data_IF_561494208926
#
_entry.id   IF_561494208926
#
_cell.length_a   1.000
_cell.length_b   1.000
_cell.length_c   1.000
_cell.angle_alpha   90.00
_cell.angle_beta   90.00
_cell.angle_gamma   90.00
#
_symmetry.space_group_name_H-M   'P 1'
#
loop_
_entity.id
_entity.type
_entity.pdbx_description
1 polymer ?
#
# COMPACT_ATOMS: atom_id res chain seq x y z
N UNK A 1 -17.79 -11.60 12.30
CA UNK A 1 -18.21 -10.60 11.20
C UNK A 1 -17.18 -9.99 10.86
N UNK A 2 -17.23 -9.27 9.47
CA UNK A 2 -16.10 -8.68 9.04
C UNK A 2 -15.59 -7.26 10.23
N UNK A 3 -14.67 -6.65 10.65
CA UNK A 3 -14.38 -5.37 10.93
C UNK A 3 -13.16 -4.65 10.11
N UNK A 4 -13.92 -2.94 9.80
CA UNK A 4 -13.99 -2.28 9.46
C UNK A 4 -12.54 -1.23 9.82
N UNK A 5 -11.33 -1.13 9.06
CA UNK A 5 -10.73 -0.09 9.65
C UNK A 5 -10.20 0.79 8.74
N UNK A 6 -10.42 2.24 9.41
CA UNK A 6 -9.68 3.34 8.88
C UNK A 6 -9.22 3.76 9.78
N UNK A 7 -8.27 4.92 9.40
CA UNK A 7 -7.37 5.91 10.35
C UNK A 7 -6.71 6.80 9.78
N UNK A 8 -7.17 8.07 10.39
CA UNK A 8 -6.46 9.69 9.62
C UNK A 8 -5.19 9.47 9.30
N UNK A 9 -4.06 8.60 9.68
CA UNK A 9 -3.25 8.35 9.51
C UNK A 9 -2.76 8.25 8.01
N UNK A 10 -3.65 7.72 7.13
CA UNK A 10 -3.57 7.53 5.70
C UNK A 10 -4.98 7.77 5.00
N UNK A 11 -4.97 8.31 3.91
CA UNK A 11 -6.05 8.74 2.55
C UNK A 11 -7.26 8.18 3.19
N UNK A 12 -8.01 9.23 3.24
CA UNK A 12 -9.39 8.55 4.15
C UNK A 12 -10.18 8.17 2.45
N UNK A 13 -10.59 6.71 2.60
CA UNK A 13 -11.78 6.59 1.36
C UNK A 13 -12.30 7.45 0.31
N UNK A 14 -12.54 7.47 -0.72
CA UNK A 14 -12.99 8.35 -1.86
C UNK A 14 -14.12 8.09 -2.43
N UNK A 15 -14.46 6.52 -2.06
CA UNK A 15 -15.81 5.66 -2.54
C UNK A 15 -16.37 5.40 -1.57
N UNK A 16 -16.98 4.00 -2.03
CA UNK A 16 -17.58 3.14 -1.28
C UNK A 16 -16.82 2.01 -0.24
N UNK A 17 -15.60 2.26 -0.05
CA UNK A 17 -15.11 1.06 0.37
C UNK A 17 -14.18 1.96 1.60
N UNK A 18 -13.67 0.84 2.25
CA UNK A 18 -12.76 1.23 3.47
C UNK A 18 -11.44 1.06 3.49
N UNK A 19 -10.43 1.64 3.99
CA UNK A 19 -9.05 1.55 3.99
C UNK A 19 -8.79 0.33 4.03
N UNK A 20 -8.96 -0.64 5.35
CA UNK A 20 -8.94 -2.34 5.20
C UNK A 20 -10.45 -3.30 5.90
N UNK A 21 -10.31 -4.30 5.94
CA UNK A 21 -10.77 -5.18 6.40
C UNK A 21 -10.49 -6.47 6.83
N UNK A 22 -11.03 -6.79 8.08
CA UNK A 22 -10.64 -7.85 9.19
C UNK A 22 -11.54 -8.68 9.52
N UNK A 23 -10.65 -9.99 9.13
CA UNK A 23 -11.87 -10.85 9.48
C UNK A 23 -11.12 -12.29 9.41
N UNK A 24 -11.20 -13.00 11.04
CA UNK A 24 -10.50 -14.29 11.51
C UNK A 24 -8.69 -14.09 11.06
N UNK A 25 -8.82 -12.76 11.86
CA UNK A 25 -6.80 -12.95 11.69
C UNK A 25 -6.07 -12.69 10.90
N UNK A 26 -7.01 -11.78 9.25
CA UNK A 26 -6.65 -12.15 8.15
C UNK A 26 -7.08 -10.70 7.79
N UNK A 27 -6.43 -9.60 7.36
CA UNK A 27 -6.54 -8.13 7.13
C UNK A 27 -6.30 -8.20 5.55
N UNK A 28 -7.21 -7.81 4.75
CA UNK A 28 -7.64 -7.00 3.78
C UNK A 28 -7.63 -5.48 3.37
N UNK A 29 -6.18 -5.03 3.08
CA UNK A 29 -5.64 -3.64 2.29
C UNK A 29 -6.12 -2.75 1.46
N UNK A 30 -7.11 -1.87 1.00
CA UNK A 30 -7.27 -1.70 0.23
C UNK A 30 -6.02 -0.70 -1.19
N UNK A 31 -5.82 -0.74 -2.06
CA UNK A 31 -5.15 -0.51 -3.15
C UNK A 31 -4.64 1.16 -2.50
N UNK A 32 -3.54 1.72 -2.04
CA UNK A 32 -2.91 2.68 -1.83
C UNK A 32 -2.39 3.61 -2.77
N UNK A 33 -2.81 4.78 -2.88
CA UNK A 33 -1.99 5.83 -4.08
C UNK A 33 -0.83 6.52 -3.34
N UNK A 34 0.04 7.53 -3.92
CA UNK A 34 0.57 8.33 -3.02
C UNK A 34 -0.20 9.92 -2.42
N UNK A 35 -1.57 9.96 -1.82
CA UNK A 35 -2.05 10.58 -0.93
C UNK A 35 -1.21 11.08 0.28
N UNK A 36 -0.73 12.25 0.24
CA UNK A 36 -0.71 12.29 1.78
C UNK A 36 -1.55 12.79 2.74
N UNK A 37 -1.70 12.02 3.72
CA UNK A 37 -2.96 12.49 4.66
C UNK A 37 -2.88 13.43 5.27
N UNK A 38 -1.74 13.95 5.23
CA UNK A 38 -1.34 15.67 6.17
C UNK A 38 -2.31 16.44 4.89
N UNK A 39 -2.06 16.76 3.88
CA UNK A 39 -2.47 17.88 3.03
C UNK A 39 -3.59 17.40 2.07
N UNK A 40 -3.55 15.93 1.46
CA UNK A 40 -4.80 15.74 0.19
C UNK A 40 -4.10 15.25 -0.84
N UNK A 41 -2.79 15.73 -0.94
CA UNK A 41 -2.12 16.25 -2.46
C UNK A 41 -1.58 14.95 -2.78
N UNK A 42 -1.39 14.75 -3.90
CA UNK A 42 -0.40 13.73 -4.47
C UNK A 42 0.73 13.72 -4.29
N UNK A 43 1.73 13.23 -4.03
CA UNK A 43 3.38 12.69 -3.85
C UNK A 43 3.78 12.71 -5.46
N UNK A 44 3.87 13.18 -6.25
CA UNK A 44 4.41 12.66 -7.62
C UNK A 44 5.92 13.31 -8.52
N UNK A 45 6.60 13.88 -7.41
CA UNK A 45 7.81 14.61 -7.37
C UNK A 45 8.77 13.67 -8.39
N UNK A 46 8.81 12.18 -8.02
CA UNK A 46 9.61 11.53 -8.19
C UNK A 46 9.32 9.90 -8.41
N UNK A 47 9.31 8.89 -8.69
CA UNK A 47 9.23 7.13 -8.42
C UNK A 47 9.30 7.38 -7.26
N UNK A 48 10.09 7.38 -7.10
CA UNK A 48 10.75 6.88 -4.98
C UNK A 48 10.26 7.49 -4.36
N UNK A 49 9.98 9.02 -4.20
CA UNK A 49 9.03 9.77 -3.16
C UNK A 49 7.62 9.05 -3.33
N UNK A 50 7.05 8.82 -4.34
CA UNK A 50 5.70 8.35 -4.80
C UNK A 50 5.62 7.07 -4.26
N UNK A 51 6.38 6.14 -4.29
CA UNK A 51 6.75 4.65 -3.75
C UNK A 51 6.77 4.80 -2.25
N UNK A 52 7.74 5.53 -1.68
CA UNK A 52 7.68 5.75 -0.17
C UNK A 52 6.50 5.92 0.47
N UNK A 53 5.52 7.38 -0.02
CA UNK A 53 4.44 8.00 0.41
C UNK A 53 3.13 6.47 0.13
N UNK A 54 3.12 5.66 -0.72
CA UNK A 54 2.07 4.74 -0.72
C UNK A 54 2.72 3.81 0.38
N UNK A 55 4.04 3.46 0.09
CA UNK A 55 4.33 2.16 1.33
C UNK A 55 3.77 3.40 3.32
N UNK A 56 4.73 4.13 3.46
CA UNK A 56 3.63 4.84 4.47
C UNK A 56 2.43 4.96 4.73
N UNK A 57 1.89 5.24 3.96
CA UNK A 57 0.20 4.80 4.11
C UNK A 57 -0.12 3.12 4.06
N UNK A 58 0.19 2.24 4.06
CA UNK A 58 -0.52 0.93 4.11
C UNK A 58 0.47 0.42 5.12
N UNK A 59 1.83 0.96 5.69
CA UNK A 59 2.07 1.14 7.11
C UNK A 59 1.15 1.57 7.75
N UNK A 60 0.82 2.68 8.29
CA UNK A 60 0.04 3.21 8.62
C UNK A 60 -1.44 2.70 9.01
N UNK A 61 -2.16 2.02 7.83
CA UNK A 61 -3.05 1.49 7.89
C UNK A 61 -3.06 0.07 8.59
N UNK A 62 -1.92 -0.90 8.42
CA UNK A 62 -1.71 -2.15 9.02
C UNK A 62 -1.45 -1.69 10.42
N UNK A 63 -0.49 -0.73 10.99
CA UNK A 63 -0.76 -0.39 12.63
C UNK A 63 -1.65 -0.08 12.41
N UNK A 64 -2.56 0.59 12.58
CA UNK A 64 -4.36 0.76 12.92
C UNK A 64 -4.90 -0.44 13.01
N UNK A 65 -4.39 -1.45 12.53
CA UNK A 65 -5.02 -2.70 12.53
C UNK A 65 -4.67 -3.84 12.91
N UNK A 66 -3.69 -3.37 14.31
CA UNK A 66 -2.72 -4.57 14.94
C UNK A 66 -2.05 -5.43 14.23
N UNK A 67 -1.62 -4.89 13.28
CA UNK A 67 -0.55 -5.53 12.44
C UNK A 67 0.57 -5.04 11.99
N UNK A 68 1.46 -5.42 11.09
CA UNK A 68 2.54 -4.93 10.71
C UNK A 68 3.35 -4.99 9.48
N UNK A 69 3.83 -4.62 9.28
CA UNK A 69 5.24 -5.16 7.38
C UNK A 69 5.58 -6.20 7.43
N UNK A 70 5.44 -6.62 8.84
CA UNK A 70 6.60 -8.11 8.85
C UNK A 70 5.49 -9.12 8.95
N UNK A 71 4.25 -8.65 8.80
CA UNK A 71 3.02 -9.67 8.82
C UNK A 71 2.15 -9.72 7.88
N UNK A 72 2.18 -8.67 6.63
CA UNK A 72 2.05 -8.99 5.39
C UNK A 72 2.62 -10.23 4.72
N UNK A 73 1.41 -10.71 4.19
CA UNK A 73 1.65 -12.56 3.54
C UNK A 73 1.85 -12.14 1.77
N UNK A 74 0.91 -11.43 1.73
CA UNK A 74 1.08 -10.82 -0.07
C UNK A 74 0.98 -9.50 -0.24
N UNK A 75 1.37 -8.79 -1.13
CA UNK A 75 1.58 -8.02 -1.95
C UNK A 75 1.10 -7.77 -3.28
N UNK A 76 0.53 -7.36 -3.61
CA UNK A 76 0.29 -6.70 -5.59
C UNK A 76 0.72 -5.08 -6.15
N UNK A 77 1.56 -5.24 -6.76
CA UNK A 77 2.26 -3.67 -6.70
C UNK A 77 1.60 -3.23 -8.64
N UNK A 78 0.34 -2.83 -8.85
CA UNK A 78 0.39 -1.88 -9.96
C UNK A 78 1.21 -0.60 -10.68
N UNK A 79 1.26 -0.73 -11.88
CA UNK A 79 2.80 0.52 -11.58
C UNK A 79 2.41 0.46 -13.82
N UNK A 80 2.21 1.83 -13.40
CA UNK A 80 2.22 2.77 -15.02
C UNK A 80 3.62 2.36 -16.31
N UNK A 81 4.56 2.54 -15.51
CA UNK A 81 5.90 2.01 -16.73
C UNK A 81 6.63 0.90 -15.67
N UNK A 82 6.74 -0.09 -16.24
CA UNK A 82 7.16 -1.36 -16.04
C UNK A 82 8.88 -1.58 -15.89
N UNK A 83 9.28 -0.33 -16.69
CA UNK A 83 11.01 0.20 -16.92
C UNK A 83 11.52 1.30 -15.16
N UNK A 84 10.84 1.47 -14.42
CA UNK A 84 10.74 1.52 -13.48
C UNK A 84 10.84 0.67 -11.88
N UNK A 85 11.05 -0.23 -12.32
CA UNK A 85 11.37 -1.47 -11.36
C UNK A 85 12.21 -1.43 -10.57
N UNK A 86 13.63 -1.36 -11.28
CA UNK A 86 14.56 -1.11 -10.32
C UNK A 86 14.60 -0.21 -9.36
N UNK A 87 13.86 1.09 -9.43
CA UNK A 87 14.10 2.58 -8.24
C UNK A 87 12.82 1.70 -7.86
N UNK A 88 11.55 1.51 -8.06
CA UNK A 88 10.57 1.11 -7.45
C UNK A 88 11.09 -0.51 -6.12
N UNK A 89 11.44 -0.86 -6.66
CA UNK A 89 12.51 -2.24 -5.62
C UNK A 89 13.47 -1.37 -4.75
N UNK A 90 14.31 -0.65 -5.03
CA UNK A 90 15.48 0.13 -4.31
C UNK A 90 14.82 0.52 -3.24
N UNK A 91 13.15 1.58 -3.32
CA UNK A 91 12.32 1.88 -2.15
C UNK A 91 11.79 0.57 -1.22
N UNK A 92 11.01 -0.08 -2.15
CA UNK A 92 10.04 -1.64 -1.79
C UNK A 92 11.11 -2.38 -0.58
N UNK A 93 12.51 -2.03 -0.66
CA UNK A 93 13.32 -3.08 -0.12
C UNK A 93 13.69 -2.13 1.16
N UNK A 94 13.21 -1.08 1.85
CA UNK A 94 13.78 -0.50 2.53
C UNK A 94 12.43 -0.91 4.10
N UNK A 95 11.07 -1.18 3.05
CA UNK A 95 10.04 -1.65 3.72
C UNK A 95 9.79 -2.91 4.33
N UNK A 96 10.55 -3.69 3.04
CA UNK A 96 10.36 -5.29 2.95
C UNK A 96 11.69 -5.87 2.94
N UNK A 97 12.10 -6.43 4.06
CA UNK A 97 13.23 -7.19 4.33
C UNK A 97 13.33 -8.26 3.82
N UNK A 98 14.73 -9.09 3.46
CA UNK A 98 14.42 -10.18 2.98
C UNK A 98 13.54 -11.39 3.83
N UNK A 99 14.11 -11.27 5.11
CA UNK A 99 14.02 -12.18 6.26
C UNK A 99 12.03 -12.45 6.35
N UNK A 100 11.56 -11.38 5.85
CA UNK A 100 9.82 -11.36 5.54
C UNK A 100 9.23 -10.94 5.11
N UNK A 101 9.75 -10.97 3.99
CA UNK A 101 9.36 -10.03 3.06
C UNK A 101 8.16 -10.85 2.15
N UNK A 102 7.09 -10.44 1.65
CA UNK A 102 5.51 -10.78 1.31
C UNK A 102 5.93 -11.96 0.15
N UNK A 103 4.73 -12.74 -0.47
CA UNK A 103 4.82 -12.95 -1.94
C UNK A 103 4.36 -11.83 -2.50
N UNK A 104 4.67 -11.22 -3.79
CA UNK A 104 4.32 -10.69 -4.49
C UNK A 104 4.07 -10.49 -6.26
N UNK A 105 3.47 -10.15 -6.63
CA UNK A 105 3.50 -9.29 -7.98
C UNK A 105 3.48 -8.00 -8.28
N UNK A 106 4.18 -7.86 -9.63
CA UNK A 106 4.17 -6.41 -9.60
C UNK A 106 4.12 -6.36 -11.28
N UNK A 107 2.90 -5.90 -11.92
CA UNK A 107 2.87 -5.69 -13.24
C UNK A 107 1.90 -4.80 -13.83
N UNK A 108 2.82 -4.23 -14.70
CA UNK A 108 2.53 -2.80 -15.38
C UNK A 108 0.63 -2.60 -16.04
N UNK A 109 -0.16 -1.79 -15.59
CA UNK A 109 -1.61 -1.84 -15.83
C UNK A 109 -1.60 -0.15 -17.27
N UNK A 110 -2.49 -0.44 -17.83
CA UNK A 110 -2.95 0.71 -18.48
C UNK A 110 -2.75 2.46 -17.88
N UNK A 111 -3.93 1.81 -16.79
CA UNK A 111 -4.07 3.22 -16.01
C UNK A 111 -4.75 3.24 -14.48
N UNK A 112 -4.32 3.94 -13.40
CA UNK A 112 -4.25 3.69 -12.05
C UNK A 112 -5.40 5.29 -11.58
N UNK A 113 -5.94 4.77 -10.58
CA UNK A 113 -6.70 6.29 -10.23
C UNK A 113 -5.90 7.66 -10.21
N UNK A 114 -6.81 8.79 -9.94
CA UNK A 114 -5.93 10.21 -10.56
C UNK A 114 -4.66 10.32 -11.20
N UNK A 115 -4.42 9.02 -11.91
CA UNK A 115 -3.59 8.88 -12.95
C UNK A 115 -1.90 8.83 -12.36
N UNK A 116 -1.90 8.58 -10.81
CA UNK A 116 -0.70 8.14 -10.41
C UNK A 116 0.22 6.82 -11.24
N UNK A 117 1.38 6.55 -10.75
CA UNK A 117 2.11 5.38 -11.61
C UNK A 117 2.41 4.73 -10.79
N UNK A 118 2.29 4.30 -9.32
CA UNK A 118 2.22 2.68 -8.71
C UNK A 118 1.09 3.09 -7.51
N UNK A 119 0.60 2.23 -7.13
CA UNK A 119 -1.03 1.43 -6.35
C UNK A 119 -0.46 0.34 -5.51
N UNK A 120 -0.40 0.07 -4.51
CA UNK A 120 -0.18 -1.23 -3.96
C UNK A 120 -1.34 -1.96 -3.04
N UNK A 121 -1.68 -2.64 -2.81
CA UNK A 121 -2.60 -3.49 -2.08
C UNK A 121 -1.73 -4.83 -1.43
N UNK A 122 -2.20 -4.75 0.04
CA UNK A 122 -1.49 -5.57 0.80
C UNK A 122 -2.87 -6.70 1.55
N UNK A 123 -2.58 -8.02 1.78
CA UNK A 123 -2.98 -9.24 2.55
C UNK A 123 -2.21 -9.59 3.63
N UNK A 124 -2.57 -9.39 5.03
CA UNK A 124 -1.70 -9.60 6.07
C UNK A 124 -2.28 -10.48 7.02
N UNK A 125 -1.93 -10.56 8.15
CA UNK A 125 -2.53 -10.99 9.61
C UNK A 125 -2.00 -10.24 10.69
N UNK A 126 -3.47 -10.50 11.64
CA UNK A 126 -3.29 -9.83 12.96
C UNK A 126 -2.94 -10.35 13.86
N UNK A 127 -2.95 -12.07 13.45
CA UNK A 127 -1.99 -12.90 14.64
C UNK A 127 -0.79 -12.74 14.76
#
# INVERSE_FOLDING_TARGET
>A
MKQLINTPAAPMPIGPYNQAVALNGMLFVSGQIAIDPATGDLVLDNIEAETHQVLRNLKAILEAAGSSLEKVLKATVFVKDINQFSRINAVYGEYFQPEFAPARELVQVVELPKFVNIEISVIATTL
#
